data_IF_406251429985
#
_entry.id   IF_406251429985
#
_cell.length_a   1.000
_cell.length_b   1.000
_cell.length_c   1.000
_cell.angle_alpha   90.00
_cell.angle_beta   90.00
_cell.angle_gamma   90.00
#
_symmetry.space_group_name_H-M   'P 1'
#
loop_
_entity.id
_entity.type
_entity.pdbx_description
1 polymer ?
#
# COMPACT_ATOMS: atom_id res chain seq x y z
N UNK A 1 3.17 -0.49 0.56
CA UNK A 1 2.60 -1.41 2.04
C UNK A 1 1.34 -1.53 1.77
N UNK A 2 0.76 -2.90 1.81
CA UNK A 2 -0.68 -3.38 1.65
C UNK A 2 -1.01 -3.21 3.10
N UNK A 3 -1.86 -2.75 3.86
CA UNK A 3 -2.18 -2.09 5.26
C UNK A 3 -3.54 -3.35 5.53
N UNK A 4 -4.15 -3.36 4.59
CA UNK A 4 -5.80 -4.21 4.67
C UNK A 4 -5.93 -5.95 3.61
N UNK A 5 -6.16 -6.39 3.96
CA UNK A 5 -7.42 -7.27 3.07
C UNK A 5 -8.04 -6.90 2.33
N UNK A 6 -8.53 -5.73 2.51
CA UNK A 6 -9.52 -4.68 1.84
C UNK A 6 -8.91 -4.20 0.59
N UNK A 7 -7.51 -4.46 0.05
CA UNK A 7 -6.74 -3.60 -0.75
C UNK A 7 -6.80 -2.18 -0.79
N UNK A 8 -6.33 -1.80 0.79
CA UNK A 8 -5.69 -0.46 0.91
C UNK A 8 -4.32 -0.53 1.30
N UNK A 9 -3.57 0.54 0.44
CA UNK A 9 -2.64 1.08 -0.03
C UNK A 9 -1.49 1.91 0.78
N UNK A 10 -0.77 1.97 1.76
CA UNK A 10 -0.28 3.18 2.32
C UNK A 10 1.31 3.62 1.53
N UNK A 11 1.59 4.64 0.58
CA UNK A 11 2.36 5.40 0.12
C UNK A 11 2.77 6.79 0.34
N UNK A 12 3.98 7.10 0.20
CA UNK A 12 4.34 8.73 0.08
C UNK A 12 3.56 8.92 -0.47
N UNK A 13 3.33 11.00 -0.19
CA UNK A 13 2.17 11.58 -0.52
C UNK A 13 2.87 11.57 -1.81
N UNK A 14 4.05 12.46 -1.45
CA UNK A 14 4.78 13.05 -3.19
C UNK A 14 4.85 11.91 -4.15
N UNK A 15 4.82 10.89 -4.46
CA UNK A 15 4.92 9.65 -4.99
C UNK A 15 3.36 9.51 -5.99
N UNK A 16 2.37 10.02 -5.02
CA UNK A 16 0.96 10.06 -5.92
C UNK A 16 0.82 11.50 -6.23
N UNK A 17 1.64 12.39 -5.95
CA UNK A 17 1.34 13.86 -6.18
C UNK A 17 1.80 14.29 -7.81
N UNK A 18 0.33 14.72 -8.05
CA UNK A 18 0.54 14.95 -10.00
C UNK A 18 0.55 13.46 -10.51
N UNK A 19 0.00 12.02 -9.96
CA UNK A 19 0.08 10.93 -10.90
C UNK A 19 -2.01 11.29 -11.05
N UNK A 20 -1.67 11.05 -12.61
CA UNK A 20 -3.18 11.28 -13.23
C UNK A 20 -3.78 9.46 -12.93
N UNK A 21 -3.17 8.30 -12.73
CA UNK A 21 -3.91 7.52 -12.79
C UNK A 21 -2.58 6.54 -11.87
N UNK A 22 -2.65 5.59 -11.16
CA UNK A 22 -1.69 5.03 -10.19
C UNK A 22 -2.27 3.75 -10.13
N UNK A 23 -1.40 2.83 -10.58
CA UNK A 23 -0.98 1.21 -11.23
C UNK A 23 -0.27 0.96 -10.01
N UNK A 24 -0.43 0.00 -9.24
CA UNK A 24 0.03 -0.89 -8.21
C UNK A 24 0.48 -2.32 -8.73
N UNK A 25 2.08 -2.65 -8.66
CA UNK A 25 2.46 -4.03 -9.49
C UNK A 25 2.23 -4.55 -8.16
N UNK A 26 1.42 -5.81 -7.75
CA UNK A 26 1.93 -6.72 -6.83
C UNK A 26 3.27 -7.97 -6.95
N UNK A 27 3.57 -8.06 -5.50
CA UNK A 27 5.09 -9.40 -6.27
C UNK A 27 4.58 -10.25 -6.85
N UNK A 28 3.39 -10.76 -7.26
CA UNK A 28 3.09 -11.92 -8.26
C UNK A 28 2.85 -11.35 -9.27
N UNK A 29 3.58 -10.11 -10.00
CA UNK A 29 3.19 -9.49 -11.04
C UNK A 29 1.76 -9.10 -11.66
N UNK A 30 1.11 -8.95 -10.61
CA UNK A 30 -0.55 -8.84 -10.73
C UNK A 30 -0.44 -7.38 -10.50
N UNK A 31 -0.95 -6.15 -11.96
CA UNK A 31 -1.04 -5.36 -12.11
C UNK A 31 -2.94 -4.95 -11.41
N UNK A 32 -2.82 -3.77 -10.92
CA UNK A 32 -4.45 -3.26 -10.35
C UNK A 32 -4.50 -1.58 -10.29
N UNK A 33 -5.38 -1.13 -10.58
CA UNK A 33 -5.86 0.16 -10.81
C UNK A 33 -5.98 0.51 -9.58
N UNK A 34 -5.41 1.84 -8.81
CA UNK A 34 -5.50 2.13 -7.98
C UNK A 34 -5.76 3.22 -8.12
N UNK A 35 -6.98 3.84 -6.75
CA UNK A 35 -7.47 4.92 -6.52
C UNK A 35 -7.33 5.45 -5.49
N UNK A 36 -6.50 7.07 -5.07
CA UNK A 36 -6.26 7.72 -3.85
C UNK A 36 -7.51 7.87 -3.56
N UNK A 37 -7.68 7.56 -1.97
CA UNK A 37 -8.57 7.50 -1.21
C UNK A 37 -8.17 8.88 -0.69
N UNK A 38 -6.65 9.18 0.28
CA UNK A 38 -6.77 10.43 0.74
C UNK A 38 -4.93 10.27 0.30
N UNK A 39 -4.69 12.00 0.34
CA UNK A 39 -3.21 12.17 0.86
C UNK A 39 -2.91 13.15 2.09
N UNK A 40 -2.14 13.18 2.41
CA UNK A 40 -1.50 14.27 3.57
C UNK A 40 -0.41 14.91 3.25
N UNK A 41 0.20 15.51 2.44
CA UNK A 41 1.42 16.18 2.09
C UNK A 41 2.44 16.63 3.36
N UNK A 42 1.86 16.99 4.71
CA UNK A 42 2.23 17.45 5.49
C UNK A 42 2.92 16.45 6.33
N UNK A 43 3.00 15.15 6.50
CA UNK A 43 3.34 14.20 6.69
C UNK A 43 3.79 12.97 5.25
N UNK A 44 4.00 13.90 4.54
CA UNK A 44 4.06 12.60 3.60
C UNK A 44 3.96 11.40 3.35
N UNK A 45 2.47 11.60 3.78
CA UNK A 45 1.76 9.83 3.43
C UNK A 45 0.43 10.06 2.30
N UNK A 46 0.15 8.97 1.76
CA UNK A 46 -0.93 8.41 0.82
C UNK A 46 -1.37 7.08 1.19
N UNK A 47 -3.27 7.67 1.32
CA UNK A 47 -3.52 6.29 1.03
C UNK A 47 -4.24 5.72 -0.57
N UNK A 48 -3.83 4.82 -0.82
CA UNK A 48 -4.48 4.07 -2.14
C UNK A 48 -5.57 3.39 -1.44
N UNK A 49 -6.33 3.30 -2.38
CA UNK A 49 -7.39 1.34 -2.94
C UNK A 49 -7.29 1.10 -3.99
N UNK A 50 -7.16 -0.21 -3.96
CA UNK A 50 -7.11 -1.18 -5.38
C UNK A 50 -8.35 -2.01 -4.84
N UNK A 51 -9.23 -2.04 -6.20
CA UNK A 51 -10.10 -3.00 -6.27
C UNK A 51 -9.75 -4.53 -7.16
N UNK A 52 -9.75 -5.51 -6.38
CA UNK A 52 -9.27 -7.32 -6.37
C UNK A 52 -9.79 -7.96 -5.25
N UNK A 53 -10.05 -9.26 -5.81
CA UNK A 53 -10.11 -10.63 -5.36
C UNK A 53 -9.08 -11.01 -5.22
N UNK A 54 -8.86 -11.34 -3.78
CA UNK A 54 -7.52 -12.67 -3.45
C UNK A 54 -5.93 -11.92 -3.70
N UNK A 55 -6.17 -10.79 -3.30
CA UNK A 55 -4.90 -10.05 -3.61
C UNK A 55 -4.37 -10.41 -2.22
N UNK A 56 -2.78 -10.60 -2.30
CA UNK A 56 -1.53 -11.68 -1.62
C UNK A 56 -1.45 -10.81 -0.29
N UNK A 57 -2.40 -10.97 0.69
CA UNK A 57 -1.33 -10.30 2.04
C UNK A 57 -0.81 -10.69 2.61
N UNK A 58 0.04 -9.61 2.75
CA UNK A 58 1.11 -9.53 3.70
C UNK A 58 0.31 -10.74 5.49
N UNK A 59 0.34 -11.96 5.72
CA UNK A 59 -0.26 -12.20 6.74
C UNK A 59 0.19 -11.07 8.14
N UNK A 60 -0.13 -10.01 8.36
CA UNK A 60 0.20 -9.11 9.65
C UNK A 60 1.16 -10.24 10.28
N UNK A 61 2.34 -10.43 10.82
CA UNK A 61 2.81 -11.52 11.58
C UNK A 61 2.76 -10.46 12.57
N UNK A 62 2.18 -11.22 13.99
CA UNK A 62 1.94 -10.55 15.06
C UNK A 62 3.27 -9.18 15.51
N UNK A 63 2.85 -8.09 15.68
CA UNK A 63 4.28 -6.96 15.62
C UNK A 63 4.53 -7.03 17.35
N UNK A 64 4.01 -7.96 18.16
CA UNK A 64 4.48 -8.44 19.05
C UNK A 64 6.04 -9.72 18.91
N UNK A 65 6.11 -9.79 17.87
CA UNK A 65 7.65 -10.77 17.42
C UNK A 65 8.83 -10.28 17.26
N UNK A 66 8.41 -9.13 16.89
CA UNK A 66 9.89 -8.42 16.28
C UNK A 66 10.66 -7.95 17.39
N UNK A 67 11.67 -9.28 17.63
CA UNK A 67 13.28 -9.17 18.30
C UNK A 67 13.98 -8.39 17.15
N UNK A 68 14.71 -7.09 17.78
CA UNK A 68 15.47 -6.21 17.05
C UNK A 68 16.70 -7.03 16.74
N UNK A 69 16.96 -6.92 15.27
CA UNK A 69 18.09 -7.24 15.05
C UNK A 69 18.41 -8.16 13.95
N UNK A 70 17.63 -7.70 12.51
CA UNK A 70 18.06 -8.21 10.94
C UNK A 70 18.30 -7.09 10.04
N UNK A 71 19.93 -7.30 9.36
CA UNK A 71 20.29 -6.38 8.81
C UNK A 71 19.93 -6.58 7.18
#
# INVERSE_FOLDING_TARGET
FIISADGFIMTNAHVVDGASEVYVTLTDKREFKARIVGSDTRTDVAVLKIDGSNLPRLNMGDSDKIRVGEW
#
